data_IF_259583296767
#
_entry.id   IF_259583296767
#
_cell.length_a   1.000
_cell.length_b   1.000
_cell.length_c   1.000
_cell.angle_alpha   90.00
_cell.angle_beta   90.00
_cell.angle_gamma   90.00
#
_symmetry.space_group_name_H-M   'P 1'
#
loop_
_entity.id
_entity.type
_entity.pdbx_description
1 polymer ?
#
# COMPACT_ATOMS: atom_id res chain seq x y z
N UNK A 1 -11.89 -25.34 12.16
CA UNK A 1 -12.32 -23.94 12.00
C UNK A 1 -10.95 -23.40 10.56
N UNK A 2 -11.47 -22.78 10.13
CA UNK A 2 -10.70 -22.07 9.05
C UNK A 2 -9.83 -21.11 10.24
N UNK A 3 -8.66 -21.11 9.70
CA UNK A 3 -8.07 -19.77 10.12
C UNK A 3 -7.53 -19.00 9.39
N UNK A 4 -8.02 -17.52 9.27
CA UNK A 4 -7.76 -16.46 8.36
C UNK A 4 -6.37 -15.68 9.12
N UNK A 5 -6.04 -15.18 8.03
CA UNK A 5 -4.59 -14.91 8.41
C UNK A 5 -4.76 -13.05 8.51
N UNK A 6 -4.49 -12.68 9.75
CA UNK A 6 -4.74 -11.05 10.13
C UNK A 6 -4.27 -10.03 8.23
N UNK A 7 -4.48 -9.40 8.61
CA UNK A 7 -4.37 -8.58 7.28
C UNK A 7 -2.77 -7.74 7.95
N UNK A 8 -2.43 -7.94 8.79
CA UNK A 8 -1.22 -7.13 9.27
C UNK A 8 -0.20 -8.35 8.91
N UNK A 9 -0.28 -9.46 8.83
CA UNK A 9 0.30 -10.47 8.62
C UNK A 9 0.43 -10.65 7.16
N UNK A 10 -0.41 -10.48 6.73
CA UNK A 10 -0.49 -10.49 5.11
C UNK A 10 0.79 -9.49 4.69
N UNK A 11 0.15 -8.19 5.00
CA UNK A 11 1.10 -6.92 4.45
C UNK A 11 2.42 -7.23 4.99
N UNK A 12 2.80 -7.67 6.29
CA UNK A 12 4.37 -7.77 6.86
C UNK A 12 4.84 -8.92 5.39
N UNK A 13 4.41 -9.82 5.46
CA UNK A 13 4.59 -11.20 4.53
C UNK A 13 4.81 -10.29 3.21
N UNK A 14 4.01 -9.40 2.68
CA UNK A 14 4.26 -9.14 1.37
C UNK A 14 5.89 -7.89 1.67
N UNK A 15 5.40 -7.28 2.31
CA UNK A 15 6.26 -5.87 2.61
C UNK A 15 7.92 -6.63 3.17
N UNK A 16 8.11 -7.84 3.36
CA UNK A 16 9.14 -8.46 4.01
C UNK A 16 9.64 -9.00 2.09
N UNK A 17 8.72 -9.71 1.90
CA UNK A 17 9.27 -10.31 0.37
C UNK A 17 9.34 -9.36 -0.51
N UNK A 18 8.63 -8.60 -1.02
CA UNK A 18 9.22 -7.33 -1.47
C UNK A 18 10.26 -6.37 -1.79
N UNK A 19 10.76 -6.13 0.13
CA UNK A 19 11.98 -5.65 0.51
C UNK A 19 12.83 -6.12 -0.24
N UNK A 20 13.16 -7.82 0.06
CA UNK A 20 14.17 -8.69 -0.04
C UNK A 20 14.59 -8.88 -1.52
N UNK A 21 13.64 -8.65 -2.42
CA UNK A 21 13.96 -9.12 -4.12
C UNK A 21 14.49 -7.59 -4.60
N UNK A 22 14.04 -6.20 -4.08
CA UNK A 22 14.17 -5.34 -3.65
C UNK A 22 15.61 -4.86 -4.20
N UNK A 23 16.00 -4.89 -2.68
CA UNK A 23 17.48 -5.21 -2.14
C UNK A 23 18.48 -5.78 -3.19
N UNK A 24 18.33 -7.13 -3.85
CA UNK A 24 18.54 -8.36 -5.18
C UNK A 24 18.98 -7.31 -6.23
N UNK A 25 17.93 -6.62 -6.47
CA UNK A 25 18.27 -5.43 -7.51
C UNK A 25 18.87 -4.55 -7.87
N UNK A 26 19.62 -4.55 -6.27
CA UNK A 26 20.63 -3.20 -5.91
C UNK A 26 19.89 -1.84 -5.25
N UNK A 27 18.62 -1.81 -5.35
CA UNK A 27 18.07 -1.04 -4.29
C UNK A 27 18.66 -1.03 -2.85
N UNK A 28 19.45 -1.06 -2.55
CA UNK A 28 19.48 -1.86 -0.97
C UNK A 28 18.96 -0.42 0.48
N UNK A 29 18.85 0.91 -0.50
CA UNK A 29 18.63 1.95 0.53
C UNK A 29 16.92 1.92 0.68
N UNK A 30 16.21 1.31 -0.75
CA UNK A 30 14.78 1.01 -0.49
C UNK A 30 14.63 0.28 1.05
N UNK A 31 12.99 1.40 1.66
CA UNK A 31 12.36 1.16 2.55
C UNK A 31 10.91 1.62 2.71
N UNK A 32 10.38 0.77 3.33
CA UNK A 32 9.02 1.08 3.42
C UNK A 32 8.61 2.10 4.17
N UNK A 33 7.43 3.08 3.86
CA UNK A 33 6.82 3.46 5.11
C UNK A 33 6.16 2.68 6.11
N UNK A 34 6.53 3.22 7.19
CA UNK A 34 5.84 2.29 8.40
C UNK A 34 4.65 2.52 8.96
N UNK A 35 4.29 1.42 9.17
CA UNK A 35 3.08 0.67 9.22
C UNK A 35 2.09 0.87 7.75
N UNK A 36 0.58 0.56 7.09
CA UNK A 36 0.07 0.37 6.42
C UNK A 36 -1.54 1.59 7.18
N UNK A 37 -2.02 1.50 5.67
CA UNK A 37 -3.59 2.32 6.03
C UNK A 37 -4.31 1.44 5.40
N UNK A 38 -5.52 0.92 6.75
CA UNK A 38 -6.66 -0.12 6.03
C UNK A 38 -7.85 0.95 6.59
N UNK A 39 -8.73 0.55 5.79
CA UNK A 39 -10.45 1.06 5.75
C UNK A 39 -11.43 0.05 5.24
N UNK A 40 -12.05 -0.22 6.15
CA UNK A 40 -13.26 -1.51 5.72
C UNK A 40 -14.72 -0.46 4.41
N UNK A 41 -14.58 -1.17 3.90
CA UNK A 41 -15.70 -0.58 2.48
C UNK A 41 -17.01 -1.06 2.65
N UNK A 42 -17.76 -0.09 3.48
CA UNK A 42 -19.21 -0.27 3.84
C UNK A 42 -20.19 -0.11 3.06
N UNK A 43 -20.08 0.69 1.97
CA UNK A 43 -21.41 1.28 1.02
C UNK A 43 -20.15 1.34 -0.54
N UNK A 44 -21.17 1.48 -1.20
CA UNK A 44 -21.31 1.36 -2.80
C UNK A 44 -20.56 2.86 -2.93
N UNK A 45 -20.88 4.20 -2.19
CA UNK A 45 -20.35 5.57 -2.41
C UNK A 45 -18.78 5.86 -2.13
N UNK A 46 -18.54 4.69 -1.00
CA UNK A 46 -17.25 4.77 -0.08
C UNK A 46 -16.20 3.94 -1.19
N UNK A 47 -16.47 3.19 -2.07
CA UNK A 47 -15.82 2.07 -2.45
C UNK A 47 -15.45 2.94 -4.08
N UNK A 48 -16.56 3.32 -4.72
CA UNK A 48 -16.35 4.49 -5.93
C UNK A 48 -15.38 5.91 -5.67
N UNK A 49 -15.91 6.62 -4.39
CA UNK A 49 -14.61 7.32 -4.12
C UNK A 49 -13.07 7.09 -3.99
N UNK A 50 -13.09 5.60 -3.04
CA UNK A 50 -11.69 5.15 -3.50
C UNK A 50 -11.19 4.79 -4.52
N UNK A 51 -12.07 4.26 -5.00
CA UNK A 51 -11.12 3.79 -6.69
C UNK A 51 -10.71 4.83 -7.53
N UNK A 52 -12.27 6.10 -7.45
CA UNK A 52 -11.81 7.29 -8.03
C UNK A 52 -10.22 7.89 -7.49
N UNK A 53 -10.10 8.10 -5.97
CA UNK A 53 -8.58 8.69 -5.91
C UNK A 53 -7.77 7.84 -6.41
N UNK A 54 -7.39 6.22 -6.40
CA UNK A 54 -6.44 5.43 -6.32
C UNK A 54 -6.26 6.05 -8.25
N UNK A 55 -7.15 5.96 -8.85
CA UNK A 55 -6.91 6.30 -10.26
C UNK A 55 -6.53 7.61 -10.87
N UNK A 56 -7.16 8.71 -9.72
CA UNK A 56 -6.47 10.20 -9.86
C UNK A 56 -4.77 10.83 -9.10
N UNK A 57 -5.08 9.74 -8.32
CA UNK A 57 -3.89 10.44 -7.54
C UNK A 57 -2.41 10.35 -8.22
N UNK A 58 -1.69 9.39 -9.22
CA UNK A 58 -1.09 9.34 -10.13
C UNK A 58 -0.55 10.63 -10.74
N UNK A 59 -1.74 11.46 -11.19
CA UNK A 59 -1.55 13.05 -11.36
C UNK A 59 -0.71 13.95 -10.33
N UNK A 60 -1.82 13.55 -9.64
CA UNK A 60 -1.41 14.42 -8.50
C UNK A 60 0.09 14.39 -7.63
N UNK A 61 0.40 13.47 -7.75
CA UNK A 61 2.20 13.09 -7.25
C UNK A 61 3.35 14.12 -7.68
N UNK A 62 2.51 14.69 -9.60
CA UNK A 62 3.92 15.84 -9.48
C UNK A 62 3.91 16.97 -8.84
N UNK A 63 2.66 17.70 -8.64
CA UNK A 63 2.39 18.54 -7.49
C UNK A 63 2.24 18.45 -6.52
N UNK A 64 2.94 17.30 -5.60
CA UNK A 64 3.51 17.50 -4.19
C UNK A 64 5.12 17.77 -4.10
N UNK A 65 5.54 18.16 -4.91
CA UNK A 65 7.11 18.77 -5.01
C UNK A 65 7.39 20.85 -4.26
N UNK A 66 6.38 21.08 -2.99
CA UNK A 66 7.03 22.53 -2.83
C UNK A 66 6.55 22.35 -1.06
N UNK A 67 7.37 21.74 -0.61
CA UNK A 67 7.02 22.25 1.47
C UNK A 67 8.87 21.77 0.97
#
# INVERSE_FOLDING_TARGET
>A
MRKYKPLSQIIGAFKTTTSKIIHMTGYHNFTWQRSYYDHIIRNNDSLIRIRKYIINNPVNWKHKTTE
#
